data_IF_790827384771
#
_entry.id   IF_790827384771
#
_cell.length_a   1.000
_cell.length_b   1.000
_cell.length_c   1.000
_cell.angle_alpha   90.00
_cell.angle_beta   90.00
_cell.angle_gamma   90.00
#
_symmetry.space_group_name_H-M   'P 1'
#
loop_
_entity.id
_entity.type
_entity.pdbx_description
1 polymer ?
#
# COMPACT_ATOMS: atom_id res chain seq x y z
N UNK A 1 -17.06 6.57 83.72
CA UNK A 1 -16.83 7.67 82.65
C UNK A 1 -16.19 7.21 81.35
N UNK A 2 -15.55 6.21 81.25
CA UNK A 2 -14.93 5.68 80.02
C UNK A 2 -16.22 5.47 78.83
N UNK A 3 -17.23 4.67 79.31
CA UNK A 3 -18.25 4.23 78.21
C UNK A 3 -19.02 5.42 77.22
N UNK A 4 -19.38 6.42 78.40
CA UNK A 4 -19.44 7.81 77.62
C UNK A 4 -18.95 8.07 76.64
N UNK A 5 -17.66 8.44 77.08
CA UNK A 5 -16.92 8.96 76.10
C UNK A 5 -16.52 8.33 74.98
N UNK A 6 -16.70 7.13 75.10
CA UNK A 6 -16.49 5.96 73.66
C UNK A 6 -17.52 6.45 72.87
N UNK A 7 -19.03 5.94 73.52
CA UNK A 7 -20.15 6.61 72.72
C UNK A 7 -19.99 7.54 71.93
N UNK A 8 -19.59 8.69 72.36
CA UNK A 8 -19.90 10.45 72.09
C UNK A 8 -18.81 10.19 71.03
N UNK A 9 -17.58 9.73 71.21
CA UNK A 9 -16.28 9.41 70.13
C UNK A 9 -17.10 8.10 68.48
N UNK A 10 -17.79 7.38 69.19
CA UNK A 10 -18.30 6.86 67.94
C UNK A 10 -19.37 7.72 67.55
N UNK A 11 -20.11 7.96 68.09
CA UNK A 11 -21.48 9.00 67.79
C UNK A 11 -20.73 10.09 66.57
N UNK A 12 -19.81 10.99 67.06
CA UNK A 12 -19.32 12.17 66.16
C UNK A 12 -18.84 11.32 64.65
N UNK A 13 -17.54 9.69 65.29
CA UNK A 13 -17.37 9.60 64.39
C UNK A 13 -18.36 8.74 62.87
N UNK A 14 -19.63 8.19 63.34
CA UNK A 14 -20.20 7.79 62.66
C UNK A 14 -20.85 8.97 61.48
N UNK A 15 -21.49 10.14 62.36
CA UNK A 15 -21.77 11.51 62.42
C UNK A 15 -20.82 11.83 61.07
N UNK A 16 -19.67 12.31 60.97
CA UNK A 16 -18.39 12.36 59.72
C UNK A 16 -18.65 11.22 58.71
N UNK A 17 -18.52 10.31 59.21
CA UNK A 17 -18.44 9.00 58.08
C UNK A 17 -19.71 9.64 56.97
N UNK A 18 -21.39 9.60 57.65
CA UNK A 18 -22.45 9.75 57.33
C UNK A 18 -22.33 11.01 56.26
N UNK A 19 -21.32 12.24 56.31
CA UNK A 19 -21.32 13.28 56.11
C UNK A 19 -20.23 12.93 54.21
N UNK A 20 -19.79 11.87 53.98
CA UNK A 20 -18.90 11.44 53.39
C UNK A 20 -19.68 10.94 52.11
N UNK A 21 -19.59 11.10 50.65
CA UNK A 21 -20.22 11.06 49.77
C UNK A 21 -19.01 9.50 48.99
N UNK A 22 -19.93 8.38 49.47
CA UNK A 22 -19.44 7.08 48.86
C UNK A 22 -19.18 7.36 47.31
N UNK A 23 -18.53 6.72 46.17
CA UNK A 23 -18.69 6.76 44.59
C UNK A 23 -20.15 6.23 44.85
N UNK A 24 -20.86 6.37 43.50
CA UNK A 24 -22.21 6.44 42.87
C UNK A 24 -22.12 6.16 41.62
N UNK A 25 -22.75 5.05 41.13
CA UNK A 25 -23.05 4.98 39.75
C UNK A 25 -24.26 6.21 39.43
N UNK A 26 -23.64 6.95 37.91
CA UNK A 26 -24.64 7.77 37.44
C UNK A 26 -24.30 7.49 35.64
N UNK A 27 -25.44 8.65 35.25
CA UNK A 27 -25.93 8.57 33.45
C UNK A 27 -25.25 9.87 32.97
N UNK A 28 -24.65 9.79 32.07
CA UNK A 28 -24.34 11.25 31.54
C UNK A 28 -25.67 11.78 30.99
N UNK A 29 -25.94 12.76 31.19
CA UNK A 29 -26.80 13.99 30.12
C UNK A 29 -26.24 14.80 29.73
N UNK A 30 -25.13 15.06 29.32
CA UNK A 30 -24.03 15.64 28.79
C UNK A 30 -22.74 15.54 28.88
N UNK A 31 -22.07 15.99 27.43
CA UNK A 31 -20.53 15.36 27.19
C UNK A 31 -20.28 16.55 26.73
N UNK A 32 -19.11 17.18 27.02
CA UNK A 32 -18.17 18.44 26.71
C UNK A 32 -16.81 17.84 26.51
N UNK A 33 -16.50 17.36 24.80
CA UNK A 33 -15.33 16.75 24.87
C UNK A 33 -14.32 18.33 24.05
N UNK A 34 -13.12 18.50 24.58
CA UNK A 34 -12.15 19.44 23.84
C UNK A 34 -12.46 19.42 22.27
N UNK A 35 -13.36 20.07 21.71
CA UNK A 35 -13.98 19.76 20.20
C UNK A 35 -13.52 20.25 19.63
N UNK A 36 -12.70 21.39 20.04
CA UNK A 36 -11.87 22.96 18.89
C UNK A 36 -10.80 23.03 19.68
N UNK A 37 -9.59 23.89 19.20
CA UNK A 37 -8.68 25.01 19.31
C UNK A 37 -8.87 26.34 20.46
N UNK A 38 -10.59 26.49 20.03
CA UNK A 38 -11.53 27.78 20.76
C UNK A 38 -12.35 27.73 21.92
N UNK A 39 -13.07 25.77 21.92
CA UNK A 39 -13.83 26.28 22.86
C UNK A 39 -12.78 26.08 24.43
N UNK A 40 -14.08 26.29 25.75
CA UNK A 40 -13.15 26.15 26.59
C UNK A 40 -13.25 25.06 27.94
N UNK A 41 -14.00 23.78 26.56
CA UNK A 41 -14.33 22.47 27.47
C UNK A 41 -13.20 21.65 27.88
N UNK A 42 -13.03 21.13 28.87
CA UNK A 42 -11.98 20.38 29.80
C UNK A 42 -12.26 19.18 30.00
N UNK A 43 -12.83 18.57 29.08
CA UNK A 43 -13.00 16.66 29.07
C UNK A 43 -13.72 16.50 30.63
N UNK A 44 -15.19 17.41 30.08
CA UNK A 44 -16.14 16.66 31.50
C UNK A 44 -16.85 17.03 30.61
N UNK A 45 -18.28 16.26 32.17
CA UNK A 45 -19.67 15.58 31.69
C UNK A 45 -20.44 16.15 32.52
N UNK A 46 -21.76 16.08 32.17
CA UNK A 46 -22.98 16.42 33.31
C UNK A 46 -23.52 14.69 33.47
N UNK A 47 -23.50 14.49 34.83
CA UNK A 47 -24.25 13.17 35.34
C UNK A 47 -25.12 12.90 36.57
N UNK A 48 -26.15 12.49 36.19
CA UNK A 48 -27.37 12.58 36.90
C UNK A 48 -27.35 10.98 37.87
N UNK A 49 -27.09 11.37 39.02
CA UNK A 49 -26.63 9.94 39.91
C UNK A 49 -28.00 9.00 39.62
N UNK A 50 -27.86 7.57 40.11
CA UNK A 50 -28.35 6.74 39.82
C UNK A 50 -29.53 6.73 41.15
N UNK A 51 -29.03 7.28 42.55
CA UNK A 51 -29.72 6.51 43.71
C UNK A 51 -30.53 7.88 44.26
N UNK A 52 -30.21 9.04 43.86
CA UNK A 52 -30.60 10.33 44.23
C UNK A 52 -31.18 11.12 43.36
N UNK A 53 -30.89 10.71 42.14
CA UNK A 53 -31.64 11.69 40.96
C UNK A 53 -31.07 13.37 40.60
N UNK A 54 -30.11 13.44 41.43
CA UNK A 54 -29.02 14.48 41.43
C UNK A 54 -28.57 14.40 40.41
N UNK A 55 -28.60 16.03 39.74
CA UNK A 55 -27.71 16.07 38.80
C UNK A 55 -26.28 16.95 38.69
N UNK A 56 -24.99 16.55 38.56
CA UNK A 56 -23.81 17.14 38.71
C UNK A 56 -23.37 17.91 37.46
N UNK A 57 -23.19 18.23 37.63
CA UNK A 57 -22.67 19.21 36.33
C UNK A 57 -21.25 19.69 36.44
N UNK A 58 -20.58 19.90 35.14
CA UNK A 58 -19.21 19.72 35.01
C UNK A 58 -18.21 18.86 35.65
N UNK A 59 -18.62 17.46 35.71
CA UNK A 59 -17.49 16.69 36.36
C UNK A 59 -16.71 16.52 35.58
N UNK A 60 -15.64 16.40 36.09
CA UNK A 60 -14.26 16.32 35.15
C UNK A 60 -13.94 14.50 35.53
N UNK A 61 -14.12 13.89 34.02
CA UNK A 61 -13.59 12.64 33.72
C UNK A 61 -11.97 12.64 34.34
N UNK A 62 -11.71 11.54 34.86
CA UNK A 62 -9.87 10.91 34.63
C UNK A 62 -9.80 9.90 33.13
N UNK A 63 -8.55 10.49 33.34
CA UNK A 63 -7.94 9.54 32.35
C UNK A 63 -6.82 8.69 32.53
N UNK A 64 -6.41 7.60 32.10
CA UNK A 64 -5.21 6.96 32.32
C UNK A 64 -4.02 7.54 31.71
N UNK A 65 -3.78 8.13 31.03
CA UNK A 65 -2.94 9.32 30.70
C UNK A 65 -3.28 10.31 30.09
N UNK A 66 -2.50 11.28 30.29
CA UNK A 66 -2.24 13.08 29.20
C UNK A 66 -1.96 12.33 28.16
N UNK A 67 -2.80 12.98 27.09
CA UNK A 67 -3.07 13.07 25.63
C UNK A 67 -3.93 11.79 25.15
N UNK A 68 -4.91 10.87 26.34
CA UNK A 68 -5.63 9.94 25.77
C UNK A 68 -6.97 10.94 26.05
N UNK A 69 -8.09 11.14 25.21
CA UNK A 69 -9.27 11.12 25.15
C UNK A 69 -10.22 9.80 24.48
N UNK A 70 -11.49 10.02 25.42
CA UNK A 70 -11.96 9.18 24.92
C UNK A 70 -13.53 9.46 25.82
N UNK A 71 -14.00 10.63 25.54
CA UNK A 71 -15.22 11.14 25.96
C UNK A 71 -16.35 10.27 26.34
N UNK A 72 -17.33 9.94 27.31
CA UNK A 72 -18.47 9.53 27.24
C UNK A 72 -19.71 9.89 26.44
N UNK A 73 -20.62 9.17 26.13
CA UNK A 73 -21.73 9.38 25.28
C UNK A 73 -22.55 9.65 26.09
N UNK A 74 -23.98 10.83 25.75
CA UNK A 74 -24.71 10.77 26.78
C UNK A 74 -25.50 9.27 26.83
N UNK A 75 -26.27 9.19 27.99
CA UNK A 75 -26.82 7.75 28.53
C UNK A 75 -25.92 6.88 28.70
N UNK A 76 -24.48 7.03 28.48
CA UNK A 76 -23.24 6.12 29.26
C UNK A 76 -23.44 6.10 30.71
N UNK A 77 -23.08 4.80 31.11
CA UNK A 77 -23.43 4.43 32.97
C UNK A 77 -21.89 4.61 33.14
N UNK A 78 -21.75 5.71 34.33
CA UNK A 78 -20.43 6.04 34.74
C UNK A 78 -20.50 5.09 36.36
N UNK A 79 -19.09 5.13 36.86
CA UNK A 79 -18.78 5.40 37.79
C UNK A 79 -18.11 7.06 38.63
N UNK A 80 -18.64 6.89 39.51
CA UNK A 80 -18.35 8.87 40.04
C UNK A 80 -17.57 8.49 41.54
N UNK A 81 -16.52 9.04 41.52
CA UNK A 81 -16.03 8.98 43.00
C UNK A 81 -16.05 11.17 43.96
N UNK A 82 -16.20 10.93 44.83
CA UNK A 82 -16.19 12.21 45.65
C UNK A 82 -14.83 12.65 45.99
N UNK A 83 -13.56 13.68 45.71
CA UNK A 83 -12.75 13.56 46.65
C UNK A 83 -12.96 14.17 47.62
N UNK A 84 -12.68 13.48 48.81
CA UNK A 84 -12.41 13.61 50.29
C UNK A 84 -14.19 13.34 50.58
N UNK A 85 -14.76 12.70 49.74
CA UNK A 85 -16.14 13.03 50.05
C UNK A 85 -17.01 13.50 50.08
N UNK A 86 -16.78 15.02 49.29
CA UNK A 86 -17.28 16.08 49.13
C UNK A 86 -18.10 15.99 47.73
N UNK A 87 -19.30 16.38 47.82
CA UNK A 87 -20.55 16.03 46.70
C UNK A 87 -19.78 16.75 45.60
N UNK A 88 -19.46 18.33 45.79
CA UNK A 88 -18.81 19.28 45.17
C UNK A 88 -17.73 19.70 44.62
N UNK A 89 -17.28 17.94 44.85
CA UNK A 89 -15.69 17.63 43.94
C UNK A 89 -16.35 15.95 43.48
N UNK A 90 -16.71 15.83 42.59
CA UNK A 90 -16.75 14.64 41.55
C UNK A 90 -16.17 14.59 40.80
N UNK A 91 -16.05 12.93 40.25
CA UNK A 91 -14.73 12.85 39.04
C UNK A 91 -15.66 11.49 38.73
N UNK A 92 -15.00 11.36 37.40
CA UNK A 92 -15.76 10.70 36.75
C UNK A 92 -14.68 9.58 36.54
N UNK A 93 -14.31 8.39 37.36
CA UNK A 93 -13.50 7.49 37.19
C UNK A 93 -13.45 6.09 36.08
N UNK A 94 -14.74 5.96 35.23
CA UNK A 94 -14.86 5.22 34.60
C UNK A 94 -16.32 4.74 34.20
N UNK A 95 -15.95 4.22 32.76
CA UNK A 95 -17.74 3.65 32.63
C UNK A 95 -18.10 2.59 32.46
N UNK A 96 -19.51 1.80 32.71
CA UNK A 96 -19.61 0.51 33.06
C UNK A 96 -20.53 -0.14 32.18
N UNK A 97 -20.53 -1.24 31.43
CA UNK A 97 -21.14 -2.15 30.93
C UNK A 97 -22.60 -2.55 31.89
N UNK A 98 -23.51 -2.72 30.66
CA UNK A 98 -24.89 -2.62 31.65
C UNK A 98 -25.75 -3.49 30.66
N UNK A 99 -27.40 -3.95 30.64
CA UNK A 99 -27.67 -4.67 29.90
C UNK A 99 -28.23 -4.42 28.04
N UNK A 100 -27.62 -3.05 28.44
CA UNK A 100 -27.80 -2.28 26.96
C UNK A 100 -26.35 -2.02 26.07
N UNK A 101 -25.86 -1.81 26.58
CA UNK A 101 -24.03 -1.34 26.53
C UNK A 101 -23.05 -2.38 26.68
N UNK A 102 -23.27 -3.85 26.00
CA UNK A 102 -22.22 -5.06 26.58
C UNK A 102 -21.21 -5.41 26.16
N UNK A 103 -20.15 -5.42 26.93
CA UNK A 103 -18.90 -5.59 26.12
C UNK A 103 -18.86 -6.79 25.13
N UNK A 104 -17.29 -6.15 23.92
CA UNK A 104 -17.22 -6.91 22.89
C UNK A 104 -17.31 -7.96 23.59
N UNK A 105 -17.15 -9.41 22.47
CA UNK A 105 -17.54 -10.42 22.58
C UNK A 105 -15.74 -10.96 22.36
N UNK A 106 -15.47 -11.29 23.77
CA UNK A 106 -13.44 -11.43 23.92
C UNK A 106 -13.20 -13.17 24.98
N UNK A 107 -12.21 -13.56 24.56
CA UNK A 107 -11.65 -14.81 25.78
C UNK A 107 -10.69 -13.56 26.76
N UNK A 108 -10.41 -14.78 27.88
CA UNK A 108 -9.52 -14.58 28.49
C UNK A 108 -8.50 -13.98 28.31
N UNK A 109 -7.28 -12.86 28.67
CA UNK A 109 -6.35 -12.70 28.03
C UNK A 109 -6.43 -11.66 26.66
N UNK A 110 -7.57 -11.60 25.81
CA UNK A 110 -7.78 -10.94 24.59
C UNK A 110 -7.74 -9.43 25.04
N UNK A 111 -7.41 -8.50 23.98
CA UNK A 111 -7.42 -6.81 23.95
C UNK A 111 -8.26 -6.87 23.18
N UNK A 112 -9.59 -6.22 23.33
CA UNK A 112 -10.57 -5.96 22.32
C UNK A 112 -11.31 -4.73 22.23
N UNK A 113 -11.24 -3.86 20.88
CA UNK A 113 -11.64 -2.62 21.25
C UNK A 113 -12.34 -2.60 19.88
N UNK A 114 -13.56 -2.21 19.95
CA UNK A 114 -14.51 -2.00 19.32
C UNK A 114 -15.32 -0.75 19.20
N UNK A 115 -15.34 -0.21 18.31
CA UNK A 115 -16.28 1.35 18.48
C UNK A 115 -17.52 0.93 18.51
N UNK A 116 -18.37 1.73 19.98
CA UNK A 116 -19.27 1.25 20.22
C UNK A 116 -20.47 2.09 19.93
N UNK A 117 -20.24 3.35 19.05
CA UNK A 117 -20.84 4.36 18.49
C UNK A 117 -21.45 3.52 17.53
N UNK A 118 -23.20 4.21 17.00
CA UNK A 118 -23.31 4.54 15.83
C UNK A 118 -22.42 5.73 14.46
N UNK A 119 -22.52 5.29 13.18
CA UNK A 119 -21.50 6.19 12.65
C UNK A 119 -22.46 7.51 12.49
N UNK A 120 -21.73 8.85 13.01
CA UNK A 120 -22.25 10.13 12.81
C UNK A 120 -20.65 10.94 12.19
N UNK A 121 -21.01 11.29 10.96
CA UNK A 121 -20.36 11.63 9.76
C UNK A 121 -18.72 12.07 10.25
N UNK A 122 -17.77 11.70 10.14
CA UNK A 122 -17.01 12.14 9.94
C UNK A 122 -16.26 11.98 12.29
N UNK A 123 -16.59 11.55 12.91
CA UNK A 123 -16.31 11.65 14.37
C UNK A 123 -16.05 10.49 14.47
N UNK A 124 -16.23 9.08 14.06
CA UNK A 124 -15.67 7.79 14.34
C UNK A 124 -14.33 7.72 14.20
N UNK A 125 -13.46 7.59 14.53
CA UNK A 125 -12.28 7.68 14.30
C UNK A 125 -10.92 6.69 15.81
N UNK A 126 -10.21 6.10 15.45
CA UNK A 126 -9.37 5.65 16.24
C UNK A 126 -7.81 6.69 15.77
N UNK A 127 -7.17 7.38 16.43
CA UNK A 127 -6.24 8.30 16.47
C UNK A 127 -4.77 8.50 17.05
N UNK A 128 -3.99 8.32 16.52
CA UNK A 128 -2.70 8.24 16.96
C UNK A 128 -1.62 9.46 16.33
N UNK A 129 -1.43 10.14 17.21
CA UNK A 129 -0.16 11.13 16.53
C UNK A 129 0.92 11.41 17.49
N UNK A 130 2.43 11.92 17.11
CA UNK A 130 3.21 11.47 18.02
C UNK A 130 3.88 13.03 17.89
N UNK A 131 4.40 13.53 18.62
CA UNK A 131 5.38 15.01 18.77
C UNK A 131 6.09 14.94 17.48
N UNK A 132 6.73 13.92 16.77
CA UNK A 132 7.02 13.95 15.38
C UNK A 132 6.67 13.95 13.97
N UNK A 133 5.50 13.96 14.65
CA UNK A 133 4.24 14.15 13.28
C UNK A 133 4.03 12.87 12.71
N UNK A 134 4.35 11.19 13.47
CA UNK A 134 4.07 10.60 12.82
C UNK A 134 2.55 9.89 13.48
N UNK A 135 1.53 9.91 12.37
CA UNK A 135 -0.07 9.45 12.78
C UNK A 135 -0.08 8.68 12.11
N UNK A 136 -1.25 7.79 13.11
CA UNK A 136 -2.55 6.57 12.33
C UNK A 136 -3.34 6.90 12.93
N UNK A 137 -4.08 7.04 11.81
CA UNK A 137 -5.74 6.96 12.00
C UNK A 137 -6.26 6.08 10.96
N UNK A 138 -7.34 5.59 11.72
CA UNK A 138 -8.11 4.43 11.72
C UNK A 138 -9.70 5.11 11.50
N UNK A 139 -10.43 4.78 10.17
CA UNK A 139 -11.97 5.96 10.27
C UNK A 139 -12.60 4.38 9.58
N UNK A 140 -13.86 4.40 9.36
CA UNK A 140 -15.01 3.43 9.12
C UNK A 140 -14.25 3.52 7.51
N UNK A 141 -13.86 4.36 6.53
CA UNK A 141 -13.69 4.29 5.55
C UNK A 141 -12.11 4.14 4.73
N UNK A 142 -11.04 4.24 6.06
CA UNK A 142 -9.55 4.32 5.78
C UNK A 142 -8.68 3.96 6.65
N UNK A 143 -8.07 3.39 6.69
CA UNK A 143 -6.81 3.55 7.47
C UNK A 143 -5.64 4.20 6.60
N UNK A 144 -4.79 5.26 7.61
CA UNK A 144 -3.40 5.61 7.20
C UNK A 144 -2.66 5.38 7.92
N UNK A 145 -1.78 5.43 7.76
CA UNK A 145 -0.16 5.67 8.58
C UNK A 145 0.54 6.96 7.60
N UNK A 146 0.88 7.51 8.50
CA UNK A 146 1.66 8.76 7.50
C UNK A 146 2.92 9.45 8.20
N UNK A 147 3.82 9.27 7.93
CA UNK A 147 5.46 10.48 8.40
C UNK A 147 5.92 11.49 7.74
N UNK A 148 5.26 12.97 8.04
CA UNK A 148 5.96 13.82 7.04
C UNK A 148 5.21 13.80 5.76
N UNK A 149 6.00 13.70 4.49
CA UNK A 149 5.59 13.20 3.13
C UNK A 149 5.06 11.69 2.74
N UNK A 150 5.84 11.27 3.89
CA UNK A 150 5.22 9.84 3.66
C UNK A 150 3.93 9.28 4.15
N UNK A 151 2.77 8.51 3.16
CA UNK A 151 2.08 8.12 3.66
C UNK A 151 1.53 6.70 3.30
N UNK A 152 0.58 5.49 4.07
CA UNK A 152 0.24 4.59 3.40
C UNK A 152 -1.48 4.48 3.84
N UNK A 153 -2.38 4.28 2.47
CA UNK A 153 -3.63 4.68 2.71
C UNK A 153 -4.61 3.16 2.32
N UNK A 154 -5.10 3.11 3.20
CA UNK A 154 -5.85 1.67 2.74
C UNK A 154 -7.13 1.74 2.44
N UNK A 155 -7.87 2.15 1.80
CA UNK A 155 -9.34 2.25 1.33
C UNK A 155 -10.48 1.33 1.53
N UNK A 156 -11.67 1.53 2.28
CA UNK A 156 -12.61 -0.02 2.53
C UNK A 156 -13.01 -0.35 0.71
N UNK A 157 -13.28 0.46 0.02
CA UNK A 157 -13.62 0.11 -1.65
C UNK A 157 -12.38 -0.82 -2.25
N UNK A 158 -11.45 -0.76 -1.69
CA UNK A 158 -9.99 -1.51 -1.59
C UNK A 158 -8.46 -1.13 -2.61
N UNK A 159 -8.62 0.18 -2.05
CA UNK A 159 -7.52 0.98 -2.94
C UNK A 159 -6.45 0.85 -1.87
N UNK A 160 -5.03 0.35 -2.29
CA UNK A 160 -3.93 1.05 -1.38
C UNK A 160 -2.95 1.40 -2.21
N UNK A 161 -2.81 2.99 -1.52
CA UNK A 161 -1.90 4.10 -2.06
C UNK A 161 -0.67 3.87 -0.99
N UNK A 162 0.22 3.77 -2.14
CA UNK A 162 1.53 4.17 -0.77
C UNK A 162 2.66 5.06 -1.58
N UNK A 163 2.68 5.92 -1.05
CA UNK A 163 3.27 7.68 -1.37
C UNK A 163 4.78 7.75 -0.87
N UNK A 164 6.11 7.74 -1.29
CA UNK A 164 7.13 8.00 -0.53
C UNK A 164 7.65 8.88 -1.35
N UNK A 165 8.42 10.20 -0.60
CA UNK A 165 8.85 11.22 -0.91
C UNK A 165 10.66 10.76 -1.21
N UNK A 166 11.08 9.67 -0.77
CA UNK A 166 12.13 8.98 -0.82
C UNK A 166 12.27 7.86 -1.41
N UNK A 167 12.76 6.73 -1.28
CA UNK A 167 13.34 5.41 -1.45
C UNK A 167 12.11 4.69 -0.85
N UNK A 168 11.62 3.80 -1.63
CA UNK A 168 10.42 2.55 -1.42
C UNK A 168 11.21 1.42 -2.08
N UNK A 169 12.02 0.71 -1.00
CA UNK A 169 12.56 -0.59 -1.14
C UNK A 169 11.75 -2.29 -0.19
N UNK A 170 11.07 -2.63 -1.85
CA UNK A 170 11.17 -4.15 -1.43
C UNK A 170 11.87 -5.53 -1.48
N UNK A 171 12.05 -6.37 -0.40
CA UNK A 171 13.28 -7.23 -0.22
C UNK A 171 12.49 -8.59 0.54
N UNK A 172 12.50 -9.51 -0.19
CA UNK A 172 12.04 -10.96 0.26
C UNK A 172 13.19 -11.56 0.75
N UNK A 173 13.37 -12.57 1.45
CA UNK A 173 14.25 -13.63 1.52
C UNK A 173 13.66 -14.93 0.83
N UNK A 174 12.65 -15.00 0.40
CA UNK A 174 11.62 -16.08 -0.24
C UNK A 174 11.31 -15.41 -1.59
N UNK A 175 9.92 -15.79 -2.20
CA UNK A 175 9.61 -15.29 -3.52
C UNK A 175 8.14 -14.20 -3.29
N UNK A 176 8.70 -13.10 -4.05
CA UNK A 176 7.77 -12.17 -4.28
C UNK A 176 6.70 -12.63 -5.60
N UNK A 177 5.69 -12.39 -5.19
CA UNK A 177 5.08 -12.59 -6.65
C UNK A 177 3.70 -10.72 -6.71
N UNK A 178 3.93 -10.44 -7.73
CA UNK A 178 3.08 -9.44 -8.15
C UNK A 178 2.10 -9.83 -9.10
N UNK A 179 1.02 -9.58 -8.83
CA UNK A 179 -0.60 -10.35 -9.89
C UNK A 179 -1.27 -9.24 -9.80
N UNK A 180 -1.87 -8.44 -11.24
CA UNK A 180 -2.90 -7.95 -11.50
C UNK A 180 -3.91 -8.74 -12.67
N UNK A 181 -5.34 -8.93 -11.90
CA UNK A 181 -6.16 -9.08 -12.90
C UNK A 181 -6.21 -8.12 -14.17
N UNK A 182 -6.31 -7.04 -13.51
CA UNK A 182 -6.22 -5.96 -15.15
C UNK A 182 -4.72 -5.82 -15.40
N UNK A 183 -4.52 -4.09 -15.84
CA UNK A 183 -3.31 -3.74 -16.32
C UNK A 183 -2.15 -3.36 -14.69
N UNK A 184 -0.89 -4.06 -15.39
CA UNK A 184 0.33 -3.39 -14.50
C UNK A 184 0.98 -2.40 -15.53
N UNK A 185 1.39 -0.96 -14.84
CA UNK A 185 2.07 -0.36 -15.01
C UNK A 185 3.46 0.08 -14.86
N UNK A 186 4.28 0.08 -14.90
CA UNK A 186 5.94 0.35 -14.73
C UNK A 186 6.08 1.44 -15.31
N UNK A 187 6.30 2.56 -14.58
CA UNK A 187 7.18 4.10 -14.94
C UNK A 187 8.56 4.56 -14.07
N UNK A 188 9.21 4.89 -15.16
CA UNK A 188 10.56 5.11 -13.93
C UNK A 188 11.65 6.11 -15.36
N UNK A 189 12.11 6.44 -14.89
CA UNK A 189 13.66 7.30 -15.34
C UNK A 189 14.56 6.16 -16.31
N UNK A 190 14.72 4.82 -15.21
CA UNK A 190 15.67 4.15 -15.31
C UNK A 190 14.78 2.85 -14.65
N UNK A 191 14.66 1.53 -15.47
CA UNK A 191 13.80 -0.09 -15.18
C UNK A 191 15.46 -0.75 -15.70
N UNK A 192 15.78 -1.31 -14.40
CA UNK A 192 16.90 -2.53 -14.25
C UNK A 192 16.23 -3.73 -13.71
N UNK A 193 16.25 -4.95 -15.06
CA UNK A 193 15.49 -6.14 -14.85
C UNK A 193 16.82 -7.05 -14.62
N UNK A 194 17.12 -7.88 -13.69
CA UNK A 194 18.27 -8.50 -13.60
C UNK A 194 17.58 -9.58 -12.92
N UNK A 195 18.18 -11.21 -13.62
CA UNK A 195 18.34 -12.96 -13.15
C UNK A 195 19.07 -13.28 -13.13
N UNK A 196 19.70 -14.15 -12.49
CA UNK A 196 20.75 -14.95 -12.27
C UNK A 196 20.72 -16.05 -13.02
N UNK A 197 19.31 -16.82 -13.43
CA UNK A 197 19.26 -17.73 -14.07
C UNK A 197 18.22 -17.75 -15.20
N UNK A 198 16.95 -17.55 -14.95
CA UNK A 198 16.08 -17.38 -16.19
C UNK A 198 15.22 -16.51 -15.79
N UNK A 199 15.15 -15.35 -17.22
CA UNK A 199 13.45 -14.28 -17.75
C UNK A 199 13.26 -14.75 -18.43
N UNK A 200 11.94 -15.01 -18.23
CA UNK A 200 11.22 -15.31 -19.10
C UNK A 200 9.40 -14.18 -19.23
N UNK A 201 9.54 -13.76 -20.72
CA UNK A 201 8.23 -12.55 -20.93
C UNK A 201 7.83 -13.44 -21.99
N UNK A 202 6.58 -13.76 -21.43
CA UNK A 202 5.14 -14.45 -22.16
C UNK A 202 4.01 -13.59 -22.38
N UNK A 203 3.32 -12.95 -23.69
CA UNK A 203 2.93 -12.39 -24.11
C UNK A 203 1.45 -12.99 -25.33
N UNK A 204 0.64 -12.24 -25.87
CA UNK A 204 0.10 -12.25 -27.04
C UNK A 204 0.88 -11.77 -27.90
N UNK A 205 0.92 -10.15 -27.71
CA UNK A 205 1.66 -9.34 -27.98
C UNK A 205 3.02 -8.91 -27.47
N UNK A 206 4.01 -8.59 -28.03
CA UNK A 206 5.15 -7.82 -27.23
C UNK A 206 5.29 -6.81 -28.30
N UNK A 207 5.66 -5.88 -28.05
CA UNK A 207 6.58 -3.76 -28.51
C UNK A 207 7.05 -3.22 -28.04
N UNK A 208 8.46 -3.49 -28.41
CA UNK A 208 9.33 -2.95 -27.65
C UNK A 208 10.03 -1.79 -28.54
N UNK A 209 9.85 -0.54 -27.81
CA UNK A 209 10.14 0.45 -28.86
C UNK A 209 11.06 1.37 -27.91
N UNK A 210 12.28 1.67 -28.90
CA UNK A 210 13.47 2.57 -28.47
C UNK A 210 13.75 4.08 -29.54
N UNK A 211 13.71 4.94 -28.39
CA UNK A 211 13.82 6.20 -29.08
C UNK A 211 15.48 6.32 -30.02
N UNK A 212 16.23 5.80 -29.28
CA UNK A 212 17.88 5.37 -29.76
C UNK A 212 18.39 3.85 -30.36
N UNK A 213 18.94 3.83 -29.13
CA UNK A 213 19.58 2.57 -29.87
C UNK A 213 18.79 1.48 -28.09
N UNK A 214 18.96 0.05 -29.26
CA UNK A 214 18.54 -1.29 -28.87
C UNK A 214 19.56 -2.38 -29.39
N UNK A 215 19.78 -2.95 -28.45
CA UNK A 215 21.23 -3.76 -28.18
C UNK A 215 20.72 -4.98 -27.38
N UNK A 216 20.57 -6.13 -28.46
CA UNK A 216 20.67 -7.86 -27.93
C UNK A 216 21.58 -8.51 -28.04
N UNK A 217 22.03 -8.80 -27.09
CA UNK A 217 23.35 -9.75 -26.98
C UNK A 217 23.24 -11.26 -26.29
N UNK A 218 23.75 -12.04 -26.82
CA UNK A 218 24.31 -13.06 -25.84
C UNK A 218 25.52 -13.90 -26.04
N UNK A 219 25.69 -14.41 -24.88
CA UNK A 219 27.22 -15.10 -25.11
C UNK A 219 26.92 -16.97 -25.38
N UNK A 220 25.94 -16.97 -25.87
CA UNK A 220 25.85 -18.22 -26.39
C UNK A 220 24.77 -18.00 -27.62
N UNK A 221 23.88 -19.03 -27.78
CA UNK A 221 22.86 -18.67 -28.76
C UNK A 221 21.64 -17.87 -28.92
N UNK A 222 21.73 -16.65 -29.92
CA UNK A 222 20.78 -15.77 -30.00
C UNK A 222 19.82 -17.01 -30.89
N UNK A 223 18.75 -17.16 -31.10
CA UNK A 223 17.08 -17.30 -31.98
C UNK A 223 16.24 -16.95 -32.21
N UNK A 224 15.71 -16.40 -33.13
CA UNK A 224 14.82 -15.55 -33.53
C UNK A 224 13.88 -16.41 -34.39
N UNK A 225 12.81 -17.05 -34.23
CA UNK A 225 12.02 -17.40 -34.88
C UNK A 225 10.54 -16.86 -35.10
N UNK A 226 9.94 -16.79 -35.84
CA UNK A 226 8.58 -16.62 -36.66
C UNK A 226 7.16 -17.65 -36.78
N UNK A 227 6.56 -17.99 -36.67
CA UNK A 227 5.54 -18.85 -37.16
C UNK A 227 4.70 -18.41 -38.59
N UNK A 228 5.38 -17.29 -38.98
CA UNK A 228 4.60 -16.90 -40.12
C UNK A 228 6.02 -15.57 -40.65
N UNK A 229 5.35 -14.76 -40.73
CA UNK A 229 7.14 -13.78 -41.36
C UNK A 229 7.82 -13.38 -40.61
N UNK A 230 9.00 -13.56 -40.80
CA UNK A 230 10.32 -12.17 -40.30
C UNK A 230 10.33 -11.44 -41.09
N UNK A 231 10.52 -10.28 -40.67
CA UNK A 231 10.73 -8.98 -41.53
C UNK A 231 12.08 -8.09 -40.43
N UNK A 232 13.18 -7.58 -41.43
CA UNK A 232 14.39 -6.86 -40.83
C UNK A 232 14.12 -6.02 -41.38
N UNK A 233 14.26 -4.50 -41.41
CA UNK A 233 14.19 -3.16 -42.11
C UNK A 233 14.96 -2.39 -41.45
N UNK A 234 15.88 -1.92 -42.68
CA UNK A 234 17.02 -0.26 -42.00
C UNK A 234 16.68 0.48 -42.87
N UNK A 235 16.78 1.77 -42.84
CA UNK A 235 17.00 3.41 -43.70
C UNK A 235 18.20 3.22 -44.16
N UNK A 236 19.19 2.75 -42.88
CA UNK A 236 20.77 3.10 -43.37
C UNK A 236 21.02 1.77 -44.02
N UNK A 237 21.92 1.00 -43.04
CA UNK A 237 22.52 0.04 -42.86
C UNK A 237 21.85 -1.55 -42.53
N UNK A 238 22.13 -2.54 -42.93
CA UNK A 238 21.82 -3.47 -42.55
C UNK A 238 22.74 -4.47 -42.98
N UNK A 239 24.13 -5.26 -41.79
CA UNK A 239 25.38 -5.81 -41.62
C UNK A 239 24.59 -6.95 -41.21
N UNK A 240 25.00 -8.38 -41.71
CA UNK A 240 24.79 -9.73 -41.58
C UNK A 240 26.92 -10.06 -41.48
N UNK A 241 27.01 -10.54 -40.67
CA UNK A 241 28.54 -10.91 -40.24
C UNK A 241 28.66 -12.15 -39.55
N UNK A 242 29.16 -13.30 -39.91
CA UNK A 242 29.39 -14.41 -39.03
C UNK A 242 30.63 -15.53 -39.73
N UNK A 243 31.12 -16.13 -39.49
CA UNK A 243 31.95 -16.94 -39.96
C UNK A 243 31.17 -18.06 -41.02
N UNK A 244 30.17 -18.43 -41.11
CA UNK A 244 29.43 -19.18 -41.62
C UNK A 244 27.40 -18.24 -41.94
N UNK A 245 27.34 -18.04 -43.16
CA UNK A 245 25.71 -17.00 -43.14
C UNK A 245 25.28 -18.24 -44.62
N UNK A 246 24.17 -18.83 -43.66
CA UNK A 246 23.22 -20.02 -44.61
C UNK A 246 22.23 -18.74 -44.53
N UNK A 247 21.52 -18.96 -46.21
CA UNK A 247 19.88 -18.41 -46.38
C UNK A 247 19.70 -19.61 -47.15
N UNK A 248 18.15 -19.89 -46.59
CA UNK A 248 17.61 -20.76 -47.60
C UNK A 248 16.15 -20.46 -47.92
N UNK A 249 15.63 -20.50 -49.18
CA UNK A 249 14.38 -20.56 -49.50
C UNK A 249 13.66 -22.08 -50.06
N UNK A 250 12.65 -22.26 -48.91
CA UNK A 250 12.17 -23.38 -49.80
C UNK A 250 11.63 -23.15 -51.30
N UNK A 251 10.89 -21.87 -51.25
CA UNK A 251 10.32 -21.83 -52.63
C UNK A 251 11.31 -20.76 -53.59
N UNK A 252 11.60 -19.79 -52.80
CA UNK A 252 12.33 -18.71 -53.54
C UNK A 252 12.96 -17.81 -52.52
N UNK A 253 14.36 -18.06 -53.19
CA UNK A 253 15.30 -16.85 -52.47
C UNK A 253 15.81 -15.54 -53.37
N UNK A 254 14.62 -14.27 -53.11
CA UNK A 254 15.25 -13.29 -54.22
C UNK A 254 16.27 -12.10 -53.21
N UNK A 255 17.73 -11.77 -53.70
CA UNK A 255 18.30 -10.61 -53.59
C UNK A 255 18.06 -9.64 -54.69
N UNK A 256 18.20 -8.60 -54.36
CA UNK A 256 17.73 -7.55 -54.94
C UNK A 256 18.79 -6.11 -54.68
N UNK A 257 19.78 -5.66 -55.11
CA UNK A 257 19.91 -4.23 -55.48
C UNK A 257 19.40 -2.81 -56.33
N UNK A 258 19.15 -2.24 -55.96
CA UNK A 258 18.73 -0.92 -56.25
C UNK A 258 19.60 -0.39 -57.39
N UNK A 259 20.81 -0.30 -57.17
CA UNK A 259 21.96 0.25 -58.16
C UNK A 259 22.90 -0.98 -58.24
N UNK A 260 23.25 -1.81 -57.30
CA UNK A 260 24.31 -2.28 -57.17
C UNK A 260 24.37 -3.89 -56.73
N UNK A 261 23.59 -5.27 -56.83
CA UNK A 261 24.29 -6.68 -56.10
C UNK A 261 25.60 -7.03 -56.48
N UNK A 262 26.14 -7.20 -55.46
CA UNK A 262 27.34 -7.71 -55.41
C UNK A 262 27.78 -9.30 -54.64
N UNK A 263 28.26 -10.27 -55.18
CA UNK A 263 28.38 -11.71 -54.65
C UNK A 263 29.98 -11.76 -55.06
N UNK A 264 30.81 -11.72 -54.14
CA UNK A 264 32.29 -11.58 -53.89
C UNK A 264 32.83 -13.21 -53.20
N UNK A 265 33.25 -14.08 -53.64
CA UNK A 265 34.14 -15.08 -52.86
C UNK A 265 35.98 -14.96 -52.74
N UNK A 266 36.53 -15.08 -51.72
CA UNK A 266 37.71 -14.94 -51.51
C UNK A 266 38.76 -16.35 -52.24
N UNK A 267 38.01 -17.47 -52.65
CA UNK A 267 38.67 -18.68 -52.86
C UNK A 267 37.45 -19.33 -54.22
N UNK A 268 36.37 -19.11 -53.92
CA UNK A 268 35.35 -19.84 -55.47
C UNK A 268 33.70 -19.73 -54.85
N UNK A 269 33.18 -18.88 -55.84
CA UNK A 269 31.91 -18.68 -56.06
C UNK A 269 30.98 -19.97 -57.06
N UNK A 270 30.42 -20.07 -56.23
CA UNK A 270 29.46 -21.19 -57.23
C UNK A 270 27.76 -20.78 -57.54
N UNK A 271 27.22 -21.16 -58.61
CA UNK A 271 26.40 -20.84 -58.97
C UNK A 271 25.84 -22.36 -59.50
N UNK A 272 24.96 -23.03 -59.00
CA UNK A 272 24.31 -23.90 -59.88
C UNK A 272 22.71 -24.40 -59.72
N UNK A 273 22.21 -24.66 -60.40
CA UNK A 273 20.67 -25.13 -60.97
C UNK A 273 20.58 -26.37 -61.47
N UNK A 274 19.12 -26.87 -61.29
CA UNK A 274 19.00 -28.06 -61.84
C UNK A 274 18.04 -28.27 -62.89
N UNK A 275 17.45 -26.93 -63.27
CA UNK A 275 16.67 -26.21 -64.01
C UNK A 275 17.79 -25.55 -65.28
N UNK A 276 17.37 -24.28 -65.09
CA UNK A 276 18.14 -22.76 -66.20
C UNK A 276 19.06 -22.23 -65.02
N UNK A 277 20.21 -21.77 -65.38
CA UNK A 277 20.86 -20.46 -64.75
C UNK A 277 21.10 -19.55 -65.99
N UNK A 278 20.36 -18.49 -66.19
CA UNK A 278 20.56 -17.12 -66.56
C UNK A 278 21.05 -15.98 -66.19
N UNK A 279 21.48 -15.25 -67.06
CA UNK A 279 22.68 -14.28 -66.69
C UNK A 279 22.35 -13.38 -67.99
N UNK A 280 21.02 -13.00 -67.48
CA UNK A 280 20.76 -11.41 -68.44
C UNK A 280 21.03 -10.05 -67.96
N UNK A 281 21.56 -9.34 -69.16
CA UNK A 281 21.56 -7.46 -69.00
C UNK A 281 21.14 -7.03 -70.21
N UNK A 282 20.48 -6.07 -69.89
CA UNK A 282 20.05 -4.89 -71.04
C UNK A 282 21.04 -3.98 -71.43
N UNK A 283 22.29 -4.06 -71.19
CA UNK A 283 23.65 -3.42 -71.83
C UNK A 283 24.45 -4.39 -71.87
N UNK A 284 25.16 -4.78 -71.13
CA UNK A 284 26.91 -5.65 -71.34
C UNK A 284 26.28 -6.80 -70.20
N UNK A 285 27.09 -8.23 -70.29
CA UNK A 285 27.37 -9.05 -69.45
C UNK A 285 28.67 -9.26 -69.78
N UNK A 286 29.91 -9.33 -69.07
CA UNK A 286 31.13 -9.00 -68.87
C UNK A 286 31.48 -10.12 -68.14
N UNK A 287 31.98 -11.58 -68.76
CA UNK A 287 32.68 -12.82 -68.05
C UNK A 287 34.32 -12.38 -68.08
N UNK A 288 35.22 -12.36 -67.01
CA UNK A 288 36.63 -12.96 -67.03
C UNK A 288 37.11 -13.63 -66.38
N UNK A 289 37.97 -14.18 -67.14
CA UNK A 289 38.72 -15.00 -65.98
C UNK A 289 40.20 -15.69 -66.61
N UNK A 290 41.36 -16.28 -66.44
CA UNK A 290 42.69 -16.78 -66.59
C UNK A 290 41.85 -17.95 -67.91
N UNK A 291 40.85 -18.09 -68.02
CA UNK A 291 40.69 -19.78 -68.53
C UNK A 291 38.68 -19.13 -67.88
N UNK A 292 38.20 -19.74 -69.85
CA UNK A 292 36.76 -19.29 -69.31
C UNK A 292 36.46 -20.47 -70.06
N UNK A 293 35.26 -21.73 -69.40
CA UNK A 293 35.36 -22.54 -69.72
C UNK A 293 33.54 -22.98 -70.23
N UNK A 294 32.96 -22.85 -71.63
CA UNK A 294 31.82 -23.19 -71.70
C UNK A 294 31.65 -24.25 -72.70
N UNK A 295 30.93 -25.09 -72.08
CA UNK A 295 30.26 -26.39 -72.84
C UNK A 295 28.90 -26.25 -73.15
#
# INVERSE_FOLDING_TARGET
MSDRIVRSIKEVARQEIRKMRLPEIGIVTSSFPHGSESDKDNYECNVRLKNTELELRGVQIATGCIGFACAPKVGDMVLVAFVDGDINMPVVVGRLYNDQDRPPVSAVGEQVFVAPYEKEEGLRRVYLELPSGLKLKITDDSVLVSAGATRVVINREGDIVIEAKGEVRVKSEGNTALEAKGDMTIKAENIDLESSKAMKLKSNSLDVKSAKDTVVSADGKLSLAAASDFSAKSNADLKIEGMNLEAKGDVDAKVTGGTTAKLEGGATVRVKASGEASLESDASTVVKGAIVRIN
#
